data_IF_941072273323
#
_entry.id   IF_941072273323
#
_cell.length_a   1.000
_cell.length_b   1.000
_cell.length_c   1.000
_cell.angle_alpha   90.00
_cell.angle_beta   90.00
_cell.angle_gamma   90.00
#
_symmetry.space_group_name_H-M   'P 1'
#
loop_
_entity.id
_entity.type
_entity.pdbx_description
1 polymer ?
#
# COMPACT_ATOMS: atom_id res chain seq x y z
N UNK A 1 30.85 -0.39 14.14
CA UNK A 1 29.90 0.07 13.72
C UNK A 1 29.53 -0.15 13.55
N UNK A 2 29.14 0.15 13.35
CA UNK A 2 28.16 0.32 13.37
C UNK A 2 27.93 0.59 12.87
N UNK A 3 28.27 0.27 12.74
CA UNK A 3 27.38 0.85 12.74
C UNK A 3 26.34 0.65 12.31
N UNK A 4 26.55 0.22 11.97
CA UNK A 4 25.60 0.71 11.93
C UNK A 4 25.57 1.19 11.33
N UNK A 5 25.08 0.49 11.19
CA UNK A 5 24.60 0.92 11.32
C UNK A 5 24.28 1.00 11.15
N UNK A 6 23.55 1.02 10.97
CA UNK A 6 22.99 1.16 10.30
C UNK A 6 22.03 1.42 10.30
N UNK A 7 22.50 1.10 10.26
CA UNK A 7 22.02 1.43 9.93
C UNK A 7 20.75 1.89 9.89
N UNK A 8 20.81 1.16 9.70
CA UNK A 8 19.75 1.78 9.79
C UNK A 8 19.57 2.28 9.95
N UNK A 9 19.64 2.26 9.60
CA UNK A 9 18.79 2.76 9.55
C UNK A 9 17.90 3.41 9.20
N UNK A 10 17.94 2.82 8.48
CA UNK A 10 17.73 3.37 7.96
C UNK A 10 16.99 4.33 8.17
N UNK A 11 17.10 4.45 7.97
CA UNK A 11 16.07 5.78 8.29
C UNK A 11 15.26 5.81 7.86
N UNK A 12 14.19 5.82 7.96
CA UNK A 12 12.91 5.96 8.21
C UNK A 12 12.51 7.33 8.55
N UNK A 13 12.07 7.50 7.41
CA UNK A 13 11.49 9.37 7.70
C UNK A 13 10.87 9.36 8.83
N UNK A 14 11.61 9.88 9.69
CA UNK A 14 10.62 10.47 10.85
C UNK A 14 8.90 10.84 11.07
N UNK A 15 8.56 11.66 9.78
CA UNK A 15 7.11 11.82 9.64
C UNK A 15 6.62 11.04 8.57
N UNK A 16 6.98 10.15 8.29
CA UNK A 16 6.61 8.73 7.49
C UNK A 16 5.56 8.01 8.49
N UNK A 17 4.23 7.84 7.94
CA UNK A 17 3.34 7.15 8.45
C UNK A 17 3.61 5.25 8.14
N UNK A 18 3.67 4.58 8.81
CA UNK A 18 3.76 2.90 7.97
C UNK A 18 2.20 3.17 7.44
N UNK A 19 2.05 2.78 6.18
CA UNK A 19 0.80 2.06 5.66
C UNK A 19 -0.01 0.88 6.33
N UNK A 20 -1.09 1.41 6.51
CA UNK A 20 -2.07 -0.04 7.36
C UNK A 20 -2.33 -0.93 6.23
N UNK A 21 -2.24 -2.19 6.47
CA UNK A 21 -2.58 -3.24 5.90
C UNK A 21 -4.12 -3.48 5.79
N UNK A 22 -4.94 -3.04 4.36
CA UNK A 22 -5.80 -3.41 4.21
C UNK A 22 -6.37 -5.33 3.56
N UNK A 23 -5.50 -5.26 2.78
CA UNK A 23 -5.60 -6.78 2.00
C UNK A 23 -4.38 -7.06 1.43
N UNK A 24 -4.39 -8.42 2.01
CA UNK A 24 -2.78 -9.46 1.83
C UNK A 24 -3.91 -10.63 0.51
N UNK A 25 -3.38 -10.60 -0.84
CA UNK A 25 -4.00 -11.96 -1.27
C UNK A 25 -2.98 -12.26 -2.15
N UNK A 26 -3.33 -13.59 -2.65
CA UNK A 26 -2.15 -13.81 -3.85
C UNK A 26 -3.43 -14.63 -5.18
N UNK A 27 -2.77 -14.45 -6.03
CA UNK A 27 -3.56 -14.88 -7.69
C UNK A 27 -3.06 -16.14 -7.86
N UNK A 28 -3.03 -16.96 -7.85
CA UNK A 28 -2.23 -18.40 -8.06
C UNK A 28 -1.96 -18.24 -9.36
N UNK A 29 -2.81 -18.24 -10.35
CA UNK A 29 -2.32 -18.14 -11.76
C UNK A 29 -1.26 -17.08 -12.37
N UNK A 30 -0.76 -16.54 -11.59
CA UNK A 30 0.10 -15.53 -11.75
C UNK A 30 1.11 -15.54 -10.63
N UNK A 31 0.97 -16.20 -10.55
CA UNK A 31 2.31 -16.44 -9.03
C UNK A 31 2.53 -14.84 -8.34
N UNK A 32 1.18 -14.49 -8.12
CA UNK A 32 1.57 -12.97 -7.56
C UNK A 32 1.26 -12.89 -6.40
N UNK A 33 1.57 -12.29 -5.38
CA UNK A 33 1.18 -11.93 -4.07
C UNK A 33 1.40 -10.55 -3.90
N UNK A 34 -0.33 -10.02 -3.88
CA UNK A 34 -1.25 -8.99 -3.55
C UNK A 34 -0.78 -8.25 -2.14
N UNK A 35 -0.45 -6.91 -1.73
CA UNK A 35 -0.70 -6.15 -0.45
C UNK A 35 -1.02 -4.86 -1.13
N UNK A 36 -2.41 -4.22 -0.58
CA UNK A 36 -2.94 -3.27 -0.34
C UNK A 36 -2.95 -2.45 1.05
N UNK A 37 -2.30 -1.58 0.84
CA UNK A 37 -1.97 -0.51 1.85
C UNK A 37 -2.63 0.55 2.13
N UNK A 38 -2.78 1.09 3.16
CA UNK A 38 -3.47 2.83 3.54
C UNK A 38 -2.88 3.48 4.30
N UNK A 39 -2.75 4.85 3.64
CA UNK A 39 -1.57 5.49 4.19
C UNK A 39 -2.19 6.83 4.87
N UNK A 40 -2.78 7.42 5.66
CA UNK A 40 -2.58 8.60 6.13
C UNK A 40 -2.16 9.62 6.55
N UNK A 41 -2.47 10.54 5.30
CA UNK A 41 -1.45 11.76 4.95
C UNK A 41 -1.50 12.92 5.37
N UNK A 42 -2.66 12.70 6.40
CA UNK A 42 -2.85 14.56 7.30
C UNK A 42 -3.33 15.22 6.55
N UNK A 43 -4.14 16.08 7.17
CA UNK A 43 -5.37 17.51 6.53
C UNK A 43 -3.88 18.21 5.35
N UNK A 44 -4.05 18.84 4.25
CA UNK A 44 -5.37 18.24 3.90
C UNK A 44 -5.05 17.51 2.63
N UNK A 45 -4.39 16.65 2.95
CA UNK A 45 -3.75 15.34 1.56
C UNK A 45 -4.83 14.24 2.09
N UNK A 46 -5.30 13.73 2.49
CA UNK A 46 -6.21 12.68 3.14
C UNK A 46 -5.73 11.60 2.92
N UNK A 47 -6.09 10.56 2.47
CA UNK A 47 -5.43 9.08 2.53
C UNK A 47 -4.65 8.60 1.11
N UNK A 48 -3.99 7.88 1.42
CA UNK A 48 -3.17 7.14 0.12
C UNK A 48 -3.53 5.89 0.04
N UNK A 49 -4.05 4.74 -1.39
CA UNK A 49 -4.28 3.33 -1.09
C UNK A 49 -2.96 3.02 -2.18
N UNK A 50 -2.31 2.25 -2.09
CA UNK A 50 -0.99 1.53 -2.84
C UNK A 50 -1.13 -0.14 -2.83
N UNK A 51 -0.82 -0.04 -4.20
CA UNK A 51 -0.94 -1.87 -4.30
C UNK A 51 0.50 -2.20 -4.52
N UNK A 52 0.66 -3.36 -3.77
CA UNK A 52 2.13 -3.63 -4.24
C UNK A 52 1.89 -5.12 -4.58
N UNK A 53 2.66 -5.66 -5.95
CA UNK A 53 2.41 -6.61 -6.46
C UNK A 53 3.89 -7.42 -6.22
N UNK A 54 4.35 -8.43 -5.95
CA UNK A 54 5.65 -9.11 -5.28
C UNK A 54 6.40 -8.21 -5.16
N UNK A 55 5.46 -7.30 -3.79
CA UNK A 55 6.75 -5.92 -3.26
C UNK A 55 7.43 -4.77 -4.21
N UNK A 56 6.64 -4.93 -5.52
CA UNK A 56 6.50 -3.80 -6.48
C UNK A 56 5.58 -2.88 -6.55
N UNK A 57 5.50 -1.84 -6.05
CA UNK A 57 4.30 -1.12 -6.37
C UNK A 57 3.43 -0.65 -7.81
N UNK A 58 2.58 -1.32 -7.55
CA UNK A 58 1.77 -1.01 -8.89
C UNK A 58 0.75 0.02 -9.27
N UNK A 59 0.01 0.37 -7.80
CA UNK A 59 -1.29 0.90 -8.50
C UNK A 59 -1.05 1.88 -7.33
N UNK A 60 -1.52 3.75 -7.00
CA UNK A 60 -1.35 4.29 -6.37
C UNK A 60 -2.45 5.50 -6.19
N UNK A 61 -3.43 5.61 -4.94
CA UNK A 61 -3.98 6.60 -5.41
C UNK A 61 -4.54 7.08 -4.06
N UNK A 62 -5.01 8.46 -4.17
CA UNK A 62 -4.95 9.63 -3.41
C UNK A 62 -6.62 9.92 -3.11
N UNK A 63 -7.07 9.75 -1.71
CA UNK A 63 -8.59 10.09 -1.53
C UNK A 63 -8.57 11.22 -0.08
N UNK A 64 -9.71 11.54 -0.18
CA UNK A 64 -10.00 12.73 1.10
C UNK A 64 -10.46 12.60 1.76
N UNK A 65 -11.20 10.39 2.10
CA UNK A 65 -11.71 9.79 2.92
C UNK A 65 -11.14 9.24 3.28
N UNK A 66 -11.51 7.98 4.51
CA UNK A 66 -10.70 7.10 4.17
C UNK A 66 -12.24 6.16 3.42
N UNK A 67 -13.09 6.26 3.73
CA UNK A 67 -14.57 5.66 3.53
C UNK A 67 -14.06 5.61 1.75
N UNK A 68 -14.31 7.03 0.94
CA UNK A 68 -13.43 6.60 -0.46
C UNK A 68 -12.53 5.68 -0.74
N UNK A 69 -11.19 5.97 0.18
CA UNK A 69 -10.09 4.99 -0.19
C UNK A 69 -10.33 3.34 -0.27
N UNK A 70 -11.42 3.52 0.81
CA UNK A 70 -11.02 1.29 1.12
C UNK A 70 -12.17 1.25 0.20
N UNK A 71 -13.40 1.66 -0.12
CA UNK A 71 -13.99 1.47 -1.57
C UNK A 71 -13.65 1.15 -2.40
N UNK A 72 -12.59 2.50 -2.76
CA UNK A 72 -11.75 2.38 -4.51
C UNK A 72 -11.16 0.91 -3.66
N UNK A 73 -10.53 0.56 -3.18
CA UNK A 73 -9.58 -0.64 -2.67
C UNK A 73 -10.22 -1.67 -2.84
N UNK A 74 -11.11 -2.12 -2.61
CA UNK A 74 -12.62 -3.52 -2.35
C UNK A 74 -12.79 -3.15 -3.89
N UNK A 75 -13.00 -2.28 -4.54
CA UNK A 75 -13.34 -2.40 -5.99
C UNK A 75 -12.10 -2.76 -6.69
N UNK A 76 -11.04 -2.43 -6.66
CA UNK A 76 -9.57 -2.77 -7.31
C UNK A 76 -9.33 -4.30 -6.96
N UNK A 77 -9.45 -4.38 -5.62
CA UNK A 77 -9.21 -6.09 -5.15
C UNK A 77 -10.03 -7.28 -6.31
N UNK A 78 -11.47 -6.88 -6.25
CA UNK A 78 -11.67 -7.68 -7.38
C UNK A 78 -11.35 -7.45 -8.24
N UNK A 79 -11.06 -6.52 -9.36
CA UNK A 79 -10.46 -6.53 -10.31
C UNK A 79 -9.28 -7.65 -10.41
N UNK A 80 -8.24 -7.30 -9.48
CA UNK A 80 -7.20 -8.02 -10.00
C UNK A 80 -7.26 -9.45 -10.20
N UNK A 81 -8.84 -9.65 -8.80
CA UNK A 81 -8.71 -11.05 -8.45
C UNK A 81 -9.79 -11.73 -9.78
N UNK A 82 -10.10 -10.96 -10.64
CA UNK A 82 -11.06 -11.64 -11.73
C UNK A 82 -10.21 -11.35 -12.81
N UNK A 83 -8.66 -11.10 -13.01
CA UNK A 83 -7.96 -10.90 -13.94
C UNK A 83 -7.84 -9.73 -14.85
N UNK A 84 -8.62 -8.61 -14.30
CA UNK A 84 -9.24 -7.52 -15.27
C UNK A 84 -8.09 -6.24 -14.98
N UNK A 85 -7.66 -6.27 -13.98
CA UNK A 85 -6.88 -5.79 -13.43
C UNK A 85 -5.81 -4.50 -14.83
#
# INVERSE_FOLDING_TARGET
MDHFKFPGSVPQQPHSTPGEPLFEFTIERDQARWLCELRDLGPPFGVEVQFFQNEVLRHRRQFKTRSAAVQWAEDERKAIEEGGA
#
